data_IF_250328038841
#
_entry.id   IF_250328038841
#
_cell.length_a   1.000
_cell.length_b   1.000
_cell.length_c   1.000
_cell.angle_alpha   90.00
_cell.angle_beta   90.00
_cell.angle_gamma   90.00
#
_symmetry.space_group_name_H-M   'P 1'
#
loop_
_entity.id
_entity.type
_entity.pdbx_description
1 polymer ?
#
# COMPACT_ATOMS: atom_id res chain seq x y z
N UNK A 1 10.05 31.24 -15.97
CA UNK A 1 9.19 30.15 -15.03
C UNK A 1 9.93 29.68 -14.58
N UNK A 2 9.97 29.59 -13.24
CA UNK A 2 10.22 28.39 -11.89
C UNK A 2 9.37 27.10 -12.30
N UNK A 3 10.52 25.87 -12.75
CA UNK A 3 9.90 24.76 -12.89
C UNK A 3 9.23 23.93 -11.49
N UNK A 4 8.59 23.40 -11.28
CA UNK A 4 7.85 22.91 -9.87
C UNK A 4 8.27 21.46 -10.24
N UNK A 5 9.23 20.59 -8.79
CA UNK A 5 9.58 19.46 -9.50
C UNK A 5 9.00 17.91 -8.70
N UNK A 6 8.02 18.54 -7.74
CA UNK A 6 7.17 17.79 -7.45
C UNK A 6 6.51 16.48 -7.88
N UNK A 7 6.05 16.35 -8.99
CA UNK A 7 5.69 15.38 -9.47
C UNK A 7 6.49 14.40 -10.49
N UNK A 8 7.62 15.47 -11.32
CA UNK A 8 8.52 14.33 -11.61
C UNK A 8 9.40 13.74 -10.11
N UNK A 9 9.69 13.75 -9.02
CA UNK A 9 10.47 13.33 -7.94
C UNK A 9 9.30 12.28 -7.53
N UNK A 10 7.90 12.26 -7.59
CA UNK A 10 7.25 11.36 -7.16
C UNK A 10 7.25 10.18 -8.18
N UNK A 11 7.07 10.35 -9.57
CA UNK A 11 7.57 9.72 -10.49
C UNK A 11 8.50 8.96 -10.73
N UNK A 12 9.67 9.25 -9.49
CA UNK A 12 10.84 8.45 -9.29
C UNK A 12 10.38 7.28 -8.74
N UNK A 13 9.16 7.11 -7.97
CA UNK A 13 8.97 5.90 -7.05
C UNK A 13 9.48 4.58 -7.53
N UNK A 14 8.90 4.60 -9.19
CA UNK A 14 9.13 3.62 -9.82
C UNK A 14 10.67 2.74 -9.78
N UNK A 15 11.45 3.48 -9.04
CA UNK A 15 12.90 3.17 -9.54
C UNK A 15 13.23 2.42 -8.29
N UNK A 16 12.52 2.09 -7.33
CA UNK A 16 12.60 2.28 -6.08
C UNK A 16 12.27 0.95 -5.42
N UNK A 17 13.11 -0.28 -5.57
CA UNK A 17 12.27 -1.93 -5.51
C UNK A 17 12.32 -1.88 -3.97
N UNK A 18 11.13 -2.89 -3.71
CA UNK A 18 10.60 -3.39 -2.56
C UNK A 18 11.62 -5.07 -2.26
N UNK A 19 11.86 -5.44 -1.24
CA UNK A 19 12.14 -6.87 -0.72
C UNK A 19 13.60 -7.09 -1.13
N UNK A 20 14.38 -6.26 -1.39
CA UNK A 20 15.62 -6.00 -1.50
C UNK A 20 16.64 -7.08 -1.83
N UNK A 21 16.30 -7.70 -0.67
CA UNK A 21 17.28 -8.98 0.06
C UNK A 21 16.73 -10.29 -0.01
N UNK A 22 15.85 -10.21 -0.46
CA UNK A 22 14.69 -11.44 -1.17
C UNK A 22 14.89 -11.83 -2.10
N UNK A 23 15.28 -12.88 -3.03
CA UNK A 23 14.95 -13.76 -3.95
C UNK A 23 13.42 -13.91 -4.45
N UNK A 24 12.41 -12.70 -5.12
CA UNK A 24 11.48 -12.38 -5.75
C UNK A 24 11.54 -13.38 -6.55
N UNK A 25 10.45 -13.83 -7.53
CA UNK A 25 9.88 -14.33 -8.79
C UNK A 25 9.27 -13.27 -9.35
N UNK A 26 8.59 -12.40 -8.86
CA UNK A 26 7.79 -10.96 -9.49
C UNK A 26 8.87 -10.16 -8.56
N UNK A 27 9.55 -8.78 -9.09
CA UNK A 27 9.79 -7.54 -9.09
C UNK A 27 8.86 -6.79 -8.25
N UNK A 28 8.50 -5.87 -7.13
CA UNK A 28 7.86 -4.85 -6.56
C UNK A 28 8.67 -3.74 -5.81
N UNK A 29 8.16 -2.54 -6.97
CA UNK A 29 8.68 -1.20 -6.64
C UNK A 29 7.46 -0.24 -5.71
N UNK A 30 8.14 0.61 -5.19
CA UNK A 30 7.24 1.34 -4.15
C UNK A 30 6.01 1.84 -4.97
N UNK A 31 5.75 2.51 -6.68
CA UNK A 31 4.78 2.84 -7.21
C UNK A 31 3.84 1.88 -7.11
N UNK A 32 4.25 0.64 -7.44
CA UNK A 32 3.14 -0.35 -7.51
C UNK A 32 2.89 -0.78 -6.31
N UNK A 33 3.44 -0.81 -5.56
CA UNK A 33 3.15 -1.20 -3.72
C UNK A 33 2.27 0.05 -3.65
N UNK A 34 2.51 1.28 -3.39
CA UNK A 34 1.83 2.34 -3.25
C UNK A 34 0.25 2.61 -3.86
N UNK A 35 0.10 2.08 -5.11
CA UNK A 35 -1.28 1.98 -5.84
C UNK A 35 -1.91 0.50 -5.60
N UNK A 36 -1.57 -0.24 -4.66
CA UNK A 36 -2.36 -1.58 -4.44
C UNK A 36 -2.44 -1.26 -2.67
N UNK A 37 -2.42 -0.06 -2.27
CA UNK A 37 -2.00 0.09 -1.25
C UNK A 37 -3.15 1.09 -1.00
N UNK A 38 -3.76 1.69 -2.02
CA UNK A 38 -4.39 2.92 -2.38
C UNK A 38 -5.44 2.21 -2.37
N UNK A 39 -5.68 1.01 -3.54
CA UNK A 39 -7.05 0.05 -3.70
C UNK A 39 -6.90 -0.20 -2.58
N UNK A 40 -6.58 -1.08 -1.62
CA UNK A 40 -6.54 -1.88 -0.30
C UNK A 40 -7.26 -0.90 0.76
N UNK A 41 -6.66 0.39 0.84
CA UNK A 41 -7.36 0.89 1.79
C UNK A 41 -8.60 2.17 1.64
N UNK A 42 -9.32 1.86 -0.17
CA UNK A 42 -10.67 2.23 -0.22
C UNK A 42 -11.00 1.73 0.06
N UNK A 43 -11.01 -0.32 -0.14
CA UNK A 43 -11.57 -0.88 -0.21
C UNK A 43 -11.95 -1.73 1.55
N UNK A 44 -11.05 -0.88 2.21
CA UNK A 44 -11.10 -1.09 3.89
C UNK A 44 -11.75 -0.30 4.16
N UNK A 45 -11.71 1.07 3.81
CA UNK A 45 -12.36 2.25 4.26
C UNK A 45 -14.51 1.77 3.89
N UNK A 46 -14.45 1.42 2.48
CA UNK A 46 -15.90 0.54 2.26
C UNK A 46 -16.36 -0.40 3.10
N UNK A 47 -15.70 -1.06 3.35
CA UNK A 47 -16.14 -2.53 4.42
C UNK A 47 -16.59 -1.51 5.49
N UNK A 48 -15.45 -0.58 6.06
CA UNK A 48 -16.01 -0.08 7.20
C UNK A 48 -17.50 0.97 7.21
N UNK A 49 -17.48 1.61 6.31
CA UNK A 49 -18.89 2.58 6.54
C UNK A 49 -19.88 1.80 6.00
N UNK A 50 -19.96 0.57 4.74
CA UNK A 50 -21.32 0.42 3.95
C UNK A 50 -21.45 -0.92 4.41
N UNK A 51 -20.63 -1.77 5.19
CA UNK A 51 -20.82 -3.23 5.28
C UNK A 51 -21.07 -3.29 7.07
N UNK A 52 -19.90 -2.46 8.01
CA UNK A 52 -20.08 -2.29 9.61
C UNK A 52 -20.48 -1.58 9.88
N UNK A 53 -21.12 -0.03 9.21
CA UNK A 53 -22.04 1.29 9.45
C UNK A 53 -21.11 2.10 10.70
N UNK A 54 -19.36 1.86 10.07
CA UNK A 54 -18.90 2.96 11.44
C UNK A 54 -18.02 3.99 9.88
N UNK A 55 -17.92 5.17 10.81
CA UNK A 55 -17.78 6.22 9.75
C UNK A 55 -16.11 6.21 9.19
N UNK A 56 -15.79 6.06 7.92
CA UNK A 56 -14.61 6.37 7.12
C UNK A 56 -14.87 6.90 5.55
N UNK A 57 -13.57 7.65 5.34
CA UNK A 57 -13.26 8.10 4.20
C UNK A 57 -12.36 7.66 3.32
N UNK A 58 -13.40 6.88 2.44
CA UNK A 58 -12.62 6.03 1.65
C UNK A 58 -11.83 6.72 0.37
N UNK A 59 -12.31 7.63 -0.45
CA UNK A 59 -11.21 8.52 -0.90
C UNK A 59 -10.03 9.31 0.17
N UNK A 60 -10.33 9.50 0.75
CA UNK A 60 -9.18 10.23 1.79
C UNK A 60 -8.13 9.12 2.09
N UNK A 61 -8.59 8.28 2.73
CA UNK A 61 -7.57 6.55 2.54
C UNK A 61 -7.25 6.16 1.14
N UNK A 62 -7.50 6.38 0.25
CA UNK A 62 -6.77 6.00 -0.96
C UNK A 62 -5.68 7.25 -1.52
N UNK A 63 -6.45 8.42 -1.59
CA UNK A 63 -5.38 9.21 -1.82
C UNK A 63 -4.22 9.63 -0.66
N UNK A 64 -4.43 9.57 0.56
CA UNK A 64 -3.37 9.33 1.66
C UNK A 64 -2.24 8.21 1.55
N UNK A 65 -3.19 7.16 1.00
CA UNK A 65 -2.17 5.61 0.74
C UNK A 65 -1.26 5.92 -0.33
N UNK A 66 -1.78 6.56 -1.57
CA UNK A 66 -0.90 7.07 -3.05
C UNK A 66 0.69 7.49 -2.08
N UNK A 67 0.30 8.64 -1.33
CA UNK A 67 1.76 9.00 -0.43
C UNK A 67 2.12 8.71 0.37
N UNK A 68 1.82 7.44 1.31
CA UNK A 68 2.36 7.10 2.31
C UNK A 68 4.08 6.32 2.33
N UNK A 69 4.50 6.18 1.10
CA UNK A 69 5.71 5.89 0.73
C UNK A 69 6.51 6.83 0.07
N UNK A 70 6.35 8.18 0.05
CA UNK A 70 6.82 9.05 -1.00
C UNK A 70 8.21 9.85 -0.05
N UNK A 71 8.24 9.71 0.86
CA UNK A 71 9.33 9.83 2.00
C UNK A 71 10.29 9.06 1.86
N UNK A 72 10.54 7.72 1.12
CA UNK A 72 11.42 6.88 0.99
C UNK A 72 12.15 7.02 -0.79
N UNK A 73 11.19 7.78 -1.62
CA UNK A 73 12.18 8.66 -2.50
C UNK A 73 13.70 9.26 -2.36
N UNK A 74 13.40 9.58 -0.86
CA UNK A 74 14.71 10.58 -0.79
C UNK A 74 15.61 9.69 1.12
N UNK A 75 14.73 8.44 1.16
CA UNK A 75 15.51 7.53 2.24
C UNK A 75 15.42 6.08 1.41
N UNK A 76 15.06 5.86 0.55
CA UNK A 76 15.44 4.16 -0.24
C UNK A 76 13.99 3.66 0.58
N UNK A 77 13.94 2.29 0.31
CA UNK A 77 13.27 1.69 1.30
C UNK A 77 14.31 0.91 1.94
N UNK A 78 13.89 1.25 3.43
CA UNK A 78 14.81 0.53 4.78
C UNK A 78 14.01 -1.08 5.11
N UNK A 79 14.84 -1.94 5.20
CA UNK A 79 14.43 -3.43 5.74
C UNK A 79 13.51 -2.95 7.10
N UNK A 80 12.32 -3.33 7.12
CA UNK A 80 11.72 -3.42 8.49
C UNK A 80 12.41 -3.64 9.68
N UNK A 81 13.33 -4.63 9.80
CA UNK A 81 14.53 -5.25 10.88
C UNK A 81 15.20 -3.93 11.27
N UNK A 82 15.30 -2.76 10.69
CA UNK A 82 16.17 -2.10 10.68
C UNK A 82 15.55 -0.64 10.99
N UNK A 83 14.32 -0.18 10.66
CA UNK A 83 13.22 0.96 10.82
C UNK A 83 12.61 0.66 12.02
N UNK A 84 12.64 -0.43 12.75
CA UNK A 84 12.24 -0.63 14.19
C UNK A 84 13.15 -1.62 15.26
N UNK A 85 14.75 -1.49 14.57
CA UNK A 85 15.83 -2.08 15.65
C UNK A 85 15.61 -2.05 16.99
N UNK A 86 15.50 -0.72 17.32
CA UNK A 86 15.63 0.20 18.78
C UNK A 86 14.48 1.83 18.46
N UNK A 87 14.04 2.27 19.70
CA UNK A 87 13.30 3.02 20.04
C UNK A 87 13.98 4.52 19.28
N UNK A 88 15.70 4.76 19.46
CA UNK A 88 16.24 5.56 19.15
C UNK A 88 16.40 5.54 17.58
N UNK A 89 16.73 4.64 16.79
CA UNK A 89 16.45 4.35 15.34
C UNK A 89 15.42 4.73 14.83
N UNK A 90 14.04 4.38 15.36
CA UNK A 90 12.50 4.45 15.09
C UNK A 90 12.66 6.02 15.00
N UNK A 91 12.92 6.81 16.04
CA UNK A 91 12.41 7.88 16.27
C UNK A 91 13.44 8.70 15.51
N UNK A 92 14.51 8.40 15.06
CA UNK A 92 15.54 9.00 13.96
C UNK A 92 15.03 9.13 12.81
N UNK A 93 14.53 7.62 12.16
CA UNK A 93 14.22 7.12 10.86
C UNK A 93 12.60 8.06 10.67
N UNK A 94 11.51 8.24 11.55
CA UNK A 94 10.37 9.11 11.77
C UNK A 94 10.57 10.44 11.51
N UNK A 95 12.17 11.31 11.93
CA UNK A 95 12.08 12.51 11.51
C UNK A 95 12.76 12.69 10.67
N UNK A 96 13.64 11.82 9.64
CA UNK A 96 13.76 11.98 8.43
C UNK A 96 13.12 11.57 7.73
N UNK A 97 12.10 11.13 8.05
CA UNK A 97 11.04 11.13 6.78
C UNK A 97 9.60 12.04 6.89
N UNK A 98 9.97 12.78 8.30
CA UNK A 98 9.03 14.20 8.37
C UNK A 98 10.39 15.28 7.32
N UNK A 99 11.28 15.34 7.71
CA UNK A 99 12.04 16.29 6.80
C UNK A 99 12.02 16.14 5.43
N UNK A 100 11.45 14.70 4.96
CA UNK A 100 11.51 14.06 3.30
C UNK A 100 10.54 14.83 3.08
N UNK A 101 9.28 15.19 3.93
CA UNK A 101 7.91 14.88 3.45
C UNK A 101 7.81 17.02 3.02
N UNK A 102 8.57 17.29 4.17
CA UNK A 102 8.91 18.79 4.09
C UNK A 102 9.68 19.42 2.83
N UNK A 103 10.78 18.80 2.62
CA UNK A 103 11.29 19.03 1.10
C UNK A 103 10.39 18.16 0.18
N UNK A 104 9.34 17.29 0.14
CA UNK A 104 8.97 17.54 -1.12
C UNK A 104 8.00 18.35 -1.20
N UNK A 105 7.44 18.57 -0.04
CA UNK A 105 5.61 19.53 0.10
C UNK A 105 6.52 20.98 -0.63
N UNK A 106 7.71 20.98 -0.75
CA UNK A 106 8.01 22.70 -0.66
C UNK A 106 8.34 22.56 -2.49
N UNK A 107 8.42 21.45 -2.88
CA UNK A 107 8.60 21.44 -4.29
C UNK A 107 7.56 21.75 -5.17
N UNK A 108 6.64 21.96 -4.49
CA UNK A 108 4.97 22.40 -4.96
C UNK A 108 4.75 23.83 -4.89
N UNK A 109 4.09 24.11 -5.79
CA UNK A 109 3.59 26.14 -5.76
C UNK A 109 2.74 26.48 -4.22
N UNK A 110 3.37 27.42 -3.35
CA UNK A 110 2.85 27.76 -2.35
C UNK A 110 1.16 27.41 -2.37
N UNK A 111 0.33 27.47 -2.96
CA UNK A 111 -1.39 27.14 -3.42
C UNK A 111 -1.81 26.04 -3.31
N UNK A 112 -0.51 24.92 -3.55
CA UNK A 112 -0.99 23.57 -3.65
C UNK A 112 -0.12 22.70 -2.57
N UNK A 113 0.33 23.55 -1.82
CA UNK A 113 0.79 22.91 -0.33
C UNK A 113 0.02 23.09 0.65
N UNK A 114 -1.20 23.66 0.96
CA UNK A 114 -2.24 22.73 1.79
C UNK A 114 -2.67 21.78 1.72
N UNK A 115 -3.33 21.73 0.08
CA UNK A 115 -3.55 20.27 0.05
C UNK A 115 -3.53 19.20 -0.22
N UNK A 116 -1.73 19.07 -0.51
CA UNK A 116 -0.82 18.06 -0.55
C UNK A 116 -0.38 17.64 1.31
N UNK A 117 -0.21 18.62 1.94
CA UNK A 117 0.29 18.50 3.24
C UNK A 117 -0.56 17.30 3.94
N UNK A 118 -1.99 17.17 3.84
CA UNK A 118 -2.79 16.03 4.91
C UNK A 118 -2.52 14.87 4.23
N UNK A 119 -1.84 14.96 3.02
CA UNK A 119 -1.53 13.51 1.98
C UNK A 119 -0.16 12.90 2.49
N UNK A 120 0.84 14.14 2.79
CA UNK A 120 2.03 13.44 3.20
C UNK A 120 1.90 13.41 4.80
N UNK A 121 1.33 14.27 5.46
CA UNK A 121 1.25 13.82 6.89
C UNK A 121 0.08 13.81 7.33
N UNK A 122 -0.64 12.35 7.32
CA UNK A 122 -1.65 12.25 7.81
C UNK A 122 -1.74 11.92 9.02
N UNK A 123 -2.66 12.66 9.48
CA UNK A 123 -3.12 13.35 11.15
C UNK A 123 -4.66 12.70 11.16
N UNK A 124 -5.26 12.10 10.82
CA UNK A 124 -6.39 11.76 11.06
C UNK A 124 -5.84 10.37 11.78
N UNK A 125 -6.59 9.64 13.11
CA UNK A 125 -5.99 8.13 12.79
C UNK A 125 -6.67 7.43 12.86
N UNK A 126 -7.72 7.80 12.23
CA UNK A 126 -8.82 6.50 11.65
C UNK A 126 -8.51 6.16 9.99
N UNK A 127 -7.97 7.38 9.10
CA UNK A 127 -7.40 7.20 8.08
C UNK A 127 -6.00 6.21 8.11
N UNK A 128 -5.25 7.07 9.08
CA UNK A 128 -3.47 6.53 9.51
C UNK A 128 -3.54 4.90 10.07
N UNK A 129 -4.84 4.32 10.71
CA UNK A 129 -4.85 3.52 10.43
C UNK A 129 -5.40 2.18 9.97
N UNK A 130 -6.60 2.84 8.95
CA UNK A 130 -6.87 2.28 7.88
C UNK A 130 -5.77 1.81 6.55
N UNK A 131 -4.95 2.92 6.35
CA UNK A 131 -3.82 2.94 5.17
C UNK A 131 -2.62 2.30 5.88
N UNK A 132 -2.37 2.00 7.17
CA UNK A 132 -1.26 1.24 7.63
C UNK A 132 -1.76 -0.70 7.60
N UNK A 133 -2.93 -0.59 7.51
CA UNK A 133 -3.59 -1.76 7.40
C UNK A 133 -3.34 -2.15 6.27
N UNK A 134 -3.61 -1.68 5.53
CA UNK A 134 -3.82 -2.00 3.76
C UNK A 134 -2.14 -1.98 3.33
N UNK A 135 -1.09 -1.08 3.53
CA UNK A 135 -0.15 -0.95 3.67
C UNK A 135 0.63 -2.74 4.01
N UNK A 136 0.17 -3.08 5.04
CA UNK A 136 0.40 -4.77 6.20
C UNK A 136 -0.34 -5.47 5.50
N UNK A 137 -1.38 -5.40 4.49
CA UNK A 137 -2.11 -6.21 3.96
C UNK A 137 -1.62 -6.37 2.57
N UNK A 138 -1.51 -5.10 1.58
CA UNK A 138 -0.60 -5.26 0.57
C UNK A 138 0.63 -6.28 0.66
N UNK A 139 1.56 -6.08 1.61
CA UNK A 139 2.36 -7.08 2.11
C UNK A 139 2.42 -8.38 2.00
N UNK A 140 1.64 -8.60 2.68
CA UNK A 140 1.28 -9.93 3.20
C UNK A 140 0.08 -10.59 1.95
N UNK A 141 -0.25 -10.22 0.92
CA UNK A 141 -0.84 -10.17 -0.45
C UNK A 141 0.76 -10.48 -0.95
N UNK A 142 1.42 -9.74 -1.47
CA UNK A 142 3.21 -9.99 -2.07
C UNK A 142 3.50 -11.65 -1.65
N UNK A 143 3.50 -12.15 0.07
CA UNK A 143 3.96 -13.26 0.52
C UNK A 143 3.03 -14.29 -0.38
N UNK A 144 2.02 -14.02 0.19
CA UNK A 144 0.98 -15.30 -0.54
C UNK A 144 0.91 -15.56 -1.96
N UNK A 145 1.19 -14.59 -2.86
CA UNK A 145 1.63 -14.78 -4.58
C UNK A 145 3.08 -15.56 -4.57
N UNK A 146 3.84 -15.18 -3.74
CA UNK A 146 5.49 -15.64 -4.11
C UNK A 146 4.99 -17.54 -3.55
N UNK A 147 4.40 -17.30 -1.83
CA UNK A 147 4.29 -18.65 -1.76
C UNK A 147 3.33 -19.80 -2.52
N UNK A 148 2.61 -19.10 -3.33
CA UNK A 148 1.68 -19.14 -4.75
C UNK A 148 2.58 -20.71 -5.43
N UNK A 149 3.99 -19.37 -6.27
CA UNK A 149 4.81 -19.24 -7.12
C UNK A 149 5.51 -20.22 -6.54
N UNK A 150 5.73 -20.75 -5.40
CA UNK A 150 6.70 -21.98 -4.44
C UNK A 150 7.98 -21.09 -4.29
N UNK A 151 8.20 -19.99 -4.16
CA UNK A 151 9.01 -19.67 -3.31
C UNK A 151 9.08 -19.39 -1.87
N UNK A 152 9.42 -20.71 -0.96
CA UNK A 152 9.19 -20.58 0.47
C UNK A 152 10.33 -19.97 1.45
N UNK A 153 11.29 -18.72 0.27
CA UNK A 153 11.84 -17.75 1.07
C UNK A 153 10.59 -16.67 1.78
N UNK A 154 9.69 -16.84 1.22
CA UNK A 154 8.71 -15.65 1.81
C UNK A 154 7.80 -16.00 3.01
N UNK A 155 7.77 -17.52 3.38
CA UNK A 155 7.22 -18.27 4.40
C UNK A 155 7.10 -17.54 6.04
N UNK A 156 8.63 -16.96 6.26
CA UNK A 156 8.63 -16.35 7.49
C UNK A 156 8.13 -14.94 7.80
N UNK A 157 8.15 -13.96 6.31
CA UNK A 157 7.52 -12.81 6.26
C UNK A 157 6.27 -12.51 6.02
N UNK A 158 5.27 -13.90 5.44
CA UNK A 158 3.91 -14.10 5.62
C UNK A 158 3.57 -14.26 7.01
N UNK A 159 4.11 -15.44 7.83
CA UNK A 159 3.71 -15.55 8.80
C UNK A 159 3.92 -14.48 10.12
N UNK A 160 4.92 -13.42 9.97
CA UNK A 160 5.18 -12.59 10.26
C UNK A 160 3.79 -11.48 10.52
N UNK A 161 4.26 -11.04 8.84
CA UNK A 161 2.93 -9.80 8.46
C UNK A 161 1.43 -10.62 8.88
N UNK A 162 0.99 -11.23 8.68
CA UNK A 162 -0.17 -12.23 9.23
C UNK A 162 -0.37 -12.16 10.68
N UNK A 163 0.59 -12.04 11.34
CA UNK A 163 0.26 -12.15 12.89
C UNK A 163 0.18 -10.76 12.90
N UNK A 164 0.79 -9.84 12.31
CA UNK A 164 1.02 -8.06 12.78
C UNK A 164 -0.20 -7.49 12.08
N UNK A 165 -1.06 -8.54 10.95
CA UNK A 165 -2.57 -8.28 10.94
C UNK A 165 -3.89 -8.46 11.83
N UNK A 166 -3.50 -10.10 12.10
CA UNK A 166 -4.75 -10.13 13.19
C UNK A 166 -4.39 -9.37 14.53
N UNK A 167 -2.87 -8.58 14.69
CA UNK A 167 -2.89 -7.95 16.02
C UNK A 167 -3.01 -6.40 15.77
N UNK A 168 -3.82 -6.15 14.51
CA UNK A 168 -4.72 -4.84 14.44
C UNK A 168 -5.83 -4.45 14.96
N UNK A 169 -6.25 -5.94 15.22
CA UNK A 169 -7.66 -5.97 15.93
C UNK A 169 -9.15 -4.82 14.98
N UNK A 170 -8.79 -4.67 13.67
CA UNK A 170 -9.41 -4.07 12.82
C UNK A 170 -10.24 -4.46 12.26
N UNK A 171 -11.91 -4.33 12.56
CA UNK A 171 -13.05 -5.16 12.00
C UNK A 171 -13.10 -5.29 10.29
N UNK A 172 -12.70 -4.15 9.91
CA UNK A 172 -12.92 -3.42 8.19
C UNK A 172 -11.55 -4.87 7.78
N UNK A 173 -10.61 -4.99 8.35
CA UNK A 173 -9.35 -5.77 7.96
C UNK A 173 -9.86 -7.49 8.35
N UNK A 174 -10.48 -7.91 9.08
CA UNK A 174 -10.98 -9.38 9.59
C UNK A 174 -12.13 -9.05 8.30
N UNK A 175 -13.17 -8.60 8.06
CA UNK A 175 -13.65 -9.11 6.97
C UNK A 175 -13.24 -9.26 5.87
N UNK A 176 -12.01 -8.13 5.32
CA UNK A 176 -11.11 -8.60 3.91
C UNK A 176 -10.49 -9.84 4.27
N UNK A 177 -10.09 -10.49 5.16
CA UNK A 177 -9.03 -11.53 5.19
C UNK A 177 -10.27 -13.00 5.08
N UNK A 178 -11.10 -12.10 6.01
CA UNK A 178 -12.60 -14.11 5.95
C UNK A 178 -13.16 -14.17 4.21
N UNK A 179 -13.12 -12.64 3.70
CA UNK A 179 -14.25 -13.20 2.37
C UNK A 179 -13.75 -12.24 0.93
N UNK A 180 -12.35 -12.11 1.10
CA UNK A 180 -10.91 -11.68 -0.24
C UNK A 180 -10.06 -12.07 -0.59
N UNK A 181 -9.46 -12.70 0.55
CA UNK A 181 -8.12 -12.88 0.89
C UNK A 181 -8.02 -14.09 -0.18
N UNK A 182 -8.56 -15.23 0.10
CA UNK A 182 -8.49 -16.53 -0.36
C UNK A 182 -8.26 -16.38 -2.39
N UNK A 183 -9.32 -15.62 -2.99
CA UNK A 183 -9.40 -15.06 -3.88
C UNK A 183 -7.49 -14.81 -4.71
N UNK A 184 -6.89 -13.97 -4.11
CA UNK A 184 -5.19 -14.12 -4.44
C UNK A 184 -4.52 -15.10 -4.52
N UNK A 185 -5.62 -16.24 -4.23
CA UNK A 185 -4.96 -17.60 -4.73
C UNK A 185 -4.98 -18.31 -5.78
N UNK A 186 -6.32 -17.84 -6.51
CA UNK A 186 -7.06 -18.10 -7.73
C UNK A 186 -5.88 -17.87 -8.70
N UNK A 187 -6.47 -18.67 -9.94
CA UNK A 187 -5.39 -18.51 -11.14
C UNK A 187 -6.73 -17.63 -12.47
N UNK A 188 -5.90 -16.67 -13.26
CA UNK A 188 -6.92 -16.12 -14.08
C UNK A 188 -8.02 -16.86 -14.43
N UNK A 189 -8.22 -17.78 -14.78
CA UNK A 189 -9.63 -17.98 -15.43
C UNK A 189 -10.78 -18.33 -13.89
N UNK A 190 -10.07 -19.04 -12.83
CA UNK A 190 -11.40 -19.10 -11.97
C UNK A 190 -11.45 -17.33 -11.15
N UNK A 191 -10.18 -16.48 -11.50
CA UNK A 191 -10.91 -14.81 -11.27
C UNK A 191 -11.81 -14.30 -12.55
N UNK A 192 -11.62 -14.69 -13.62
CA UNK A 192 -12.63 -14.31 -14.57
C UNK A 192 -14.20 -14.84 -14.57
N UNK A 193 -13.97 -13.71 -14.61
CA UNK A 193 -15.72 -13.78 -14.63
C UNK A 193 -16.14 -14.16 -15.85
N UNK A 194 -16.06 -15.74 -16.81
CA UNK A 194 -16.56 -16.66 -17.73
C UNK A 194 -16.29 -15.61 -19.30
N UNK A 195 -15.19 -15.38 -19.72
CA UNK A 195 -15.06 -14.76 -21.34
C UNK A 195 -15.77 -16.16 -22.32
N UNK A 196 -16.66 -16.78 -21.86
CA UNK A 196 -17.25 -17.80 -22.30
C UNK A 196 -18.98 -16.95 -22.72
N UNK A 197 -18.84 -16.03 -22.00
CA UNK A 197 -20.07 -15.31 -22.44
C UNK A 197 -19.38 -14.24 -23.50
N UNK A 198 -18.36 -14.06 -23.67
CA UNK A 198 -17.70 -12.60 -24.76
C UNK A 198 -17.74 -13.14 -26.03
N UNK A 199 -17.73 -14.62 -26.29
CA UNK A 199 -17.49 -15.07 -26.99
C UNK A 199 -19.04 -15.89 -27.76
N UNK A 200 -20.12 -15.70 -26.60
CA UNK A 200 -21.05 -16.23 -28.12
C UNK A 200 -21.82 -15.26 -28.39
N UNK A 201 -21.40 -13.86 -28.37
CA UNK A 201 -21.67 -12.57 -29.26
C UNK A 201 -21.23 -12.40 -30.53
N UNK A 202 -20.03 -12.97 -30.75
CA UNK A 202 -19.36 -12.91 -31.40
C UNK A 202 -19.51 -13.91 -32.64
N UNK A 203 -20.72 -14.82 -32.64
CA UNK A 203 -20.90 -15.55 -33.69
C UNK A 203 -22.22 -15.88 -34.23
N UNK A 204 -22.70 -14.53 -33.82
CA UNK A 204 -24.27 -14.17 -34.26
C UNK A 204 -24.37 -13.13 -34.99
N UNK A 205 -23.39 -12.81 -36.36
CA UNK A 205 -23.20 -11.79 -37.18
C UNK A 205 -23.13 -12.00 -38.26
#
# INVERSE_FOLDING_TARGET
AMQHRFFALISRMRYIGRWGLMRNTFEENIQEHSHMVAVLAHGLAMIQRDILGEPADPDRCAAAALFHDAPEILTGDLPTPIKYYNPEIKSAYKQIEAVSCEKLLALLPPELQAGYRPLLFESDPGTAKIVKAADKLSAYIKCVEELKAGNSEFEAAARQTRQALCDMQLPCLDYFMAHFLDSFQLTLDELAVSYTHLRAHETEL
#
